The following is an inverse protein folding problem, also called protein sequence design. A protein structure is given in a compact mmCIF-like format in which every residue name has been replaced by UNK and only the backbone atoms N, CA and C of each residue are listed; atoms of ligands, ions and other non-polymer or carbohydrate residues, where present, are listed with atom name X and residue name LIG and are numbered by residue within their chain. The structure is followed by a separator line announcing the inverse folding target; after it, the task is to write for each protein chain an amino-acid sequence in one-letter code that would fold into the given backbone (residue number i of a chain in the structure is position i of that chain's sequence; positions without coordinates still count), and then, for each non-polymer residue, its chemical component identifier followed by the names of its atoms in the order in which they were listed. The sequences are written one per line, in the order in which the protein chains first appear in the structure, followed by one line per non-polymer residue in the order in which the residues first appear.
data_IF_340721186575
#
_entry.id   IF_340721186575
#
_cell.length_a   1.000
_cell.length_b   1.000
_cell.length_c   1.000
_cell.angle_alpha   90.00
_cell.angle_beta   90.00
_cell.angle_gamma   90.00
#
_symmetry.space_group_name_H-M   'P 1'
#
loop_
_entity.id
_entity.type
_entity.pdbx_description
1 polymer ?
#
# COMPACT_ATOMS: atom_id res chain seq x y z
N UNK A 1 19.70 53.83 27.10
CA UNK A 1 20.00 54.04 25.44
C UNK A 1 20.60 52.99 25.01
N UNK A 2 19.54 52.13 24.25
CA UNK A 2 19.42 50.89 23.57
C UNK A 2 19.03 51.28 22.16
N UNK A 3 19.67 51.07 21.09
CA UNK A 3 19.45 51.52 19.79
C UNK A 3 17.75 51.28 18.89
N UNK A 4 17.69 52.20 18.88
CA UNK A 4 16.05 52.15 17.79
C UNK A 4 16.20 51.91 16.15
N UNK A 5 16.73 50.27 15.88
CA UNK A 5 16.88 50.16 14.33
C UNK A 5 16.23 48.62 14.18
N UNK A 6 15.19 48.47 14.77
CA UNK A 6 14.57 47.18 14.28
C UNK A 6 12.64 47.44 13.50
N UNK A 7 12.81 49.22 13.70
CA UNK A 7 11.61 49.45 12.71
C UNK A 7 11.38 49.86 11.61
N UNK A 8 12.09 49.22 10.33
CA UNK A 8 12.26 49.88 9.20
C UNK A 8 11.96 48.63 8.35
N UNK A 9 12.06 47.24 8.40
CA UNK A 9 12.02 46.37 7.86
C UNK A 9 10.59 45.45 7.75
N UNK A 10 9.51 46.11 9.10
CA UNK A 10 8.22 45.69 8.92
C UNK A 10 6.90 46.27 8.25
N UNK A 11 7.57 47.40 7.38
CA UNK A 11 6.61 48.55 6.52
C UNK A 11 6.42 48.40 5.18
N UNK A 12 6.93 47.61 5.07
CA UNK A 12 6.97 47.05 3.43
C UNK A 12 6.21 46.16 2.88
N UNK A 13 5.78 45.54 3.92
CA UNK A 13 4.54 44.69 3.01
C UNK A 13 2.69 44.94 3.43
N UNK A 14 2.53 45.88 2.62
CA UNK A 14 1.21 46.59 2.65
C UNK A 14 0.36 45.32 1.83
N UNK A 15 -0.58 45.16 2.26
CA UNK A 15 -1.66 43.73 2.20
C UNK A 15 -2.50 44.51 0.52
N UNK A 16 -2.06 43.52 -0.70
CA UNK A 16 -2.99 44.07 -1.74
C UNK A 16 -2.72 42.78 -2.45
N UNK A 17 -4.37 42.29 -2.75
CA UNK A 17 -4.96 41.58 -3.60
C UNK A 17 -4.88 40.02 -3.14
N UNK A 18 -6.08 39.23 -3.15
CA UNK A 18 -6.40 38.44 -3.65
C UNK A 18 -6.00 38.05 -5.69
N UNK A 19 -5.20 37.53 -5.68
CA UNK A 19 -4.84 37.51 -7.13
C UNK A 19 -3.95 36.40 -7.36
N UNK A 20 -3.76 35.69 -7.89
CA UNK A 20 -2.55 34.68 -7.76
C UNK A 20 -1.54 34.96 -8.49
N UNK A 21 -0.37 34.67 -7.38
CA UNK A 21 0.66 35.45 -7.56
C UNK A 21 1.54 33.59 -7.29
N UNK A 22 1.94 33.27 -8.49
CA UNK A 22 3.01 31.64 -8.36
C UNK A 22 4.08 32.37 -7.41
N UNK A 23 4.11 31.11 -5.99
CA UNK A 23 5.33 31.27 -5.22
C UNK A 23 6.43 31.00 -5.96
N UNK A 24 7.68 31.71 -6.13
CA UNK A 24 8.66 31.71 -6.86
C UNK A 24 9.55 30.48 -6.09
N UNK A 25 10.33 29.87 -6.97
CA UNK A 25 11.30 28.85 -6.03
C UNK A 25 12.16 30.12 -5.47
N UNK A 26 12.40 30.86 -5.82
CA UNK A 26 13.60 31.84 -4.74
C UNK A 26 12.70 32.20 -3.46
N UNK A 27 10.92 32.40 -3.86
CA UNK A 27 10.38 33.04 -2.42
C UNK A 27 10.48 31.72 -1.59
N UNK A 28 9.73 30.46 -1.85
CA UNK A 28 9.89 29.65 -1.52
C UNK A 28 11.04 28.63 -0.57
N UNK A 29 12.35 29.01 -1.30
CA UNK A 29 13.88 28.87 -0.60
C UNK A 29 14.32 29.90 0.06
N UNK A 30 13.96 31.25 0.63
CA UNK A 30 13.77 32.26 1.05
C UNK A 30 12.69 31.56 2.56
N UNK A 31 11.56 31.62 2.18
CA UNK A 31 10.69 30.87 3.51
C UNK A 31 11.05 29.85 3.97
N UNK A 32 11.59 28.49 3.27
CA UNK A 32 12.24 27.63 3.68
C UNK A 32 13.69 28.25 4.73
N UNK A 33 14.63 29.37 4.18
CA UNK A 33 15.62 29.60 5.05
C UNK A 33 14.99 30.32 6.05
N UNK A 34 14.27 31.23 6.42
CA UNK A 34 13.72 31.81 7.41
C UNK A 34 13.59 31.19 8.21
N UNK A 35 12.33 29.85 8.19
CA UNK A 35 11.74 28.87 8.90
C UNK A 35 13.07 28.23 9.64
N UNK A 36 13.92 27.94 8.94
CA UNK A 36 15.06 26.78 9.49
C UNK A 36 16.27 28.49 10.05
N UNK A 37 16.24 29.41 10.20
CA UNK A 37 17.19 30.15 10.93
C UNK A 37 16.31 30.60 12.23
N UNK A 38 14.97 30.68 11.94
CA UNK A 38 14.03 30.65 13.10
C UNK A 38 13.78 29.05 13.91
N UNK A 39 13.89 27.98 13.08
CA UNK A 39 14.21 26.13 13.80
C UNK A 39 15.40 26.22 14.89
N UNK A 40 16.37 27.09 14.56
CA UNK A 40 17.73 27.21 15.32
C UNK A 40 17.87 28.13 16.19
N UNK A 41 17.04 28.83 16.56
CA UNK A 41 16.59 29.83 17.63
C UNK A 41 15.68 29.21 18.55
N UNK A 42 15.58 28.26 18.87
CA UNK A 42 14.07 27.28 19.50
C UNK A 42 12.99 28.45 20.41
N UNK A 43 12.96 29.22 19.11
CA UNK A 43 11.17 30.03 19.52
C UNK A 43 9.95 29.37 18.69
N UNK A 44 10.29 28.17 17.96
CA UNK A 44 9.61 27.30 17.63
C UNK A 44 9.26 26.13 17.60
N UNK A 45 10.24 25.62 19.17
CA UNK A 45 9.82 24.45 19.40
C UNK A 45 8.83 24.55 20.25
N UNK A 46 8.00 25.31 21.08
CA UNK A 46 6.95 25.13 21.67
C UNK A 46 5.82 25.35 20.92
N UNK A 47 5.70 25.81 19.64
CA UNK A 47 4.34 25.85 18.79
C UNK A 47 4.61 24.66 17.63
N UNK A 48 6.07 24.03 17.22
CA UNK A 48 5.80 22.93 16.29
C UNK A 48 6.01 21.67 16.91
N UNK A 49 6.25 21.61 18.35
CA UNK A 49 6.58 19.84 18.92
C UNK A 49 5.10 19.66 18.96
N UNK A 50 4.17 20.16 18.85
CA UNK A 50 2.26 20.15 18.85
C UNK A 50 1.78 19.47 17.68
N UNK A 51 2.60 19.82 16.36
CA UNK A 51 2.53 19.35 14.90
C UNK A 51 3.27 18.05 14.86
N UNK A 52 2.82 16.99 15.09
CA UNK A 52 2.93 15.66 14.52
C UNK A 52 2.34 15.87 13.14
N UNK A 53 3.04 16.49 11.76
CA UNK A 53 2.59 16.39 10.87
C UNK A 53 3.25 15.12 10.32
N UNK A 54 1.88 13.88 9.99
CA UNK A 54 2.21 12.49 9.56
C UNK A 54 1.83 13.15 8.02
N UNK A 55 3.11 12.78 7.41
CA UNK A 55 3.39 13.03 5.91
C UNK A 55 3.23 11.37 5.43
N UNK A 56 2.17 10.86 5.51
CA UNK A 56 1.73 9.40 5.35
C UNK A 56 0.73 9.39 4.36
N UNK A 57 0.95 8.82 2.92
CA UNK A 57 -0.20 8.34 2.06
C UNK A 57 -1.58 7.90 2.91
N UNK A 58 -2.76 7.73 2.56
CA UNK A 58 -3.50 7.36 4.04
C UNK A 58 -4.77 6.96 2.60
N UNK A 59 -5.31 6.22 3.11
CA UNK A 59 -6.17 5.58 1.71
C UNK A 59 -7.59 5.62 2.55
N UNK A 60 -9.14 6.36 2.11
CA UNK A 60 -10.07 6.72 3.06
C UNK A 60 -10.66 5.14 3.13
N UNK A 61 -11.19 5.04 3.77
CA UNK A 61 -12.23 4.19 4.21
C UNK A 61 -14.10 4.34 4.36
N UNK A 62 -14.36 3.68 4.50
CA UNK A 62 -16.30 3.84 5.16
C UNK A 62 -16.46 3.12 5.95
N UNK A 63 -17.54 3.72 6.95
CA UNK A 63 -17.93 4.10 7.83
C UNK A 63 -18.14 2.82 8.72
N UNK A 64 -18.54 1.00 7.71
CA UNK A 64 -18.22 0.05 8.13
C UNK A 64 -17.51 -0.72 8.28
N UNK A 65 -16.55 -0.48 8.22
CA UNK A 65 -15.20 -1.21 8.35
C UNK A 65 -14.63 -1.36 9.37
N UNK A 66 -14.90 -2.46 10.44
CA UNK A 66 -14.60 -2.66 11.57
C UNK A 66 -13.08 -3.48 11.51
N UNK A 67 -12.08 -3.10 12.21
CA UNK A 67 -10.21 -3.29 12.11
C UNK A 67 -10.61 -4.72 11.85
N UNK A 68 -11.37 -5.21 12.52
CA UNK A 68 -11.63 -6.89 12.69
C UNK A 68 -12.17 -7.75 11.53
N UNK A 69 -12.82 -6.55 10.77
CA UNK A 69 -13.20 -7.32 9.27
C UNK A 69 -12.10 -7.26 8.59
N UNK A 70 -11.16 -8.47 8.36
CA UNK A 70 -10.23 -9.18 7.91
C UNK A 70 -10.84 -9.52 6.78
N UNK A 71 -9.60 -9.02 5.62
CA UNK A 71 -10.05 -10.01 4.36
C UNK A 71 -10.30 -9.77 3.21
N UNK A 72 -11.25 -8.55 3.06
CA UNK A 72 -11.65 -8.18 1.30
C UNK A 72 -11.76 -6.82 0.80
N UNK A 73 -11.06 -6.46 -0.20
CA UNK A 73 -11.41 -5.29 -0.59
C UNK A 73 -10.75 -4.09 -0.09
N UNK A 74 -9.13 -4.68 -0.24
CA UNK A 74 -8.43 -3.51 -1.14
C UNK A 74 -8.35 -3.51 -2.64
N UNK A 75 -9.25 -2.03 -3.24
CA UNK A 75 -10.21 -1.83 -4.75
C UNK A 75 -11.50 -2.26 -4.72
N UNK A 76 -12.56 -1.84 -4.15
CA UNK A 76 -13.77 -1.39 -4.82
C UNK A 76 -13.69 0.02 -5.19
N UNK A 77 -12.79 0.43 -6.28
CA UNK A 77 -12.61 1.65 -7.25
C UNK A 77 -13.50 1.16 -8.19
N UNK A 78 -14.78 0.68 -7.73
CA UNK A 78 -15.78 0.20 -9.37
C UNK A 78 -15.70 1.37 -10.08
N UNK A 79 -16.00 1.91 -11.09
CA UNK A 79 -16.16 2.84 -11.75
C UNK A 79 -17.65 2.45 -12.15
N UNK A 80 -18.57 3.37 -11.23
CA UNK A 80 -19.88 3.43 -11.40
C UNK A 80 -20.29 4.18 -10.84
N UNK A 81 -20.54 5.97 -11.03
CA UNK A 81 -21.37 7.13 -10.04
C UNK A 81 -20.32 7.40 -9.47
N UNK A 82 -20.57 8.77 -9.69
CA UNK A 82 -19.42 9.81 -8.93
C UNK A 82 -20.99 10.31 -7.70
N UNK A 83 -21.46 9.74 -6.86
CA UNK A 83 -22.00 10.21 -5.77
C UNK A 83 -20.55 10.23 -5.15
N UNK A 84 -20.51 11.59 -4.78
CA UNK A 84 -19.57 12.83 -4.03
C UNK A 84 -19.28 12.03 -2.55
N UNK A 85 -18.37 10.72 -2.49
CA UNK A 85 -17.61 10.47 -1.42
C UNK A 85 -17.03 11.22 -0.69
N UNK A 86 -17.61 10.97 0.95
CA UNK A 86 -17.50 12.24 1.92
C UNK A 86 -16.62 11.07 2.96
N UNK A 87 -15.48 11.18 3.28
CA UNK A 87 -14.63 10.64 3.75
C UNK A 87 -13.98 11.26 5.40
N UNK A 88 -14.41 10.90 6.25
CA UNK A 88 -13.68 11.34 7.93
C UNK A 88 -12.67 10.23 8.26
N UNK A 89 -12.24 9.64 7.59
CA UNK A 89 -11.75 7.88 7.96
C UNK A 89 -10.63 7.84 7.34
N UNK A 90 -9.42 7.06 7.84
CA UNK A 90 -8.53 7.12 7.24
C UNK A 90 -7.21 6.13 7.44
N UNK A 91 -7.17 5.02 6.38
CA UNK A 91 -5.84 3.94 6.65
C UNK A 91 -4.76 4.30 6.62
N UNK A 92 -3.69 3.91 7.62
CA UNK A 92 -2.61 3.71 6.80
C UNK A 92 -1.65 2.35 7.44
N UNK A 93 -0.80 1.90 6.64
CA UNK A 93 0.13 0.82 7.40
C UNK A 93 1.54 0.90 7.58
N UNK A 94 2.26 0.97 8.61
CA UNK A 94 3.64 1.38 8.83
C UNK A 94 3.90 0.04 8.93
N UNK A 95 5.31 -0.66 8.41
CA UNK A 95 6.04 -1.61 8.76
C UNK A 95 6.83 -1.54 9.66
N UNK A 96 7.17 -2.01 10.45
CA UNK A 96 8.60 -2.41 11.72
C UNK A 96 8.47 -3.76 11.89
N UNK A 97 9.40 -3.75 12.82
CA UNK A 97 10.12 -5.08 13.72
C UNK A 97 10.38 -4.65 15.11
N UNK A 98 10.39 -5.35 15.97
CA UNK A 98 10.33 -5.61 17.23
C UNK A 98 11.75 -5.22 17.72
N UNK A 99 12.67 -4.87 16.82
CA UNK A 99 13.72 -4.62 17.51
C UNK A 99 14.27 -3.00 16.66
N UNK A 100 13.20 -2.05 16.76
CA UNK A 100 12.66 -0.67 16.29
C UNK A 100 13.70 -0.23 14.91
N UNK A 101 13.61 -1.17 13.98
CA UNK A 101 14.31 -0.95 12.40
C UNK A 101 12.88 -0.82 11.75
N UNK A 102 12.63 -0.21 11.00
CA UNK A 102 11.37 -0.07 9.90
C UNK A 102 10.83 -1.47 8.74
N UNK A 103 12.25 -1.88 8.66
CA UNK A 103 12.21 -3.47 7.59
C UNK A 103 13.42 -3.98 8.01
N UNK A 104 12.86 -5.10 8.04
CA UNK A 104 13.30 -6.53 8.30
C UNK A 104 13.53 -7.77 7.38
N UNK A 105 13.77 -9.08 7.74
CA UNK A 105 13.28 -10.41 7.05
C UNK A 105 11.92 -10.46 7.37
N UNK A 106 11.12 -10.96 6.75
CA UNK A 106 10.00 -11.73 6.62
C UNK A 106 9.53 -12.59 7.71
N UNK A 107 10.16 -12.74 8.91
CA UNK A 107 9.59 -13.22 9.95
C UNK A 107 10.41 -12.48 11.16
N UNK A 108 10.31 -11.05 10.88
CA UNK A 108 10.79 -9.92 11.60
C UNK A 108 9.73 -8.82 11.11
N UNK A 109 9.24 -9.11 10.10
CA UNK A 109 8.14 -7.91 9.73
C UNK A 109 6.70 -8.35 10.08
N UNK A 110 6.75 -7.14 11.10
CA UNK A 110 5.24 -6.92 11.80
C UNK A 110 4.74 -6.00 10.86
N UNK A 111 3.28 -5.39 10.43
CA UNK A 111 2.22 -4.58 10.08
C UNK A 111 1.91 -4.11 11.58
N UNK A 112 2.05 -2.78 11.52
CA UNK A 112 0.94 -1.64 12.20
C UNK A 112 -0.15 -1.21 11.07
N UNK A 113 -1.64 -1.50 11.34
CA UNK A 113 -2.74 -0.59 10.64
C UNK A 113 -3.35 0.23 11.54
N UNK A 114 -3.00 1.68 11.17
CA UNK A 114 -3.55 2.75 11.78
C UNK A 114 -4.82 3.36 11.39
N UNK A 115 -5.94 3.50 11.78
CA UNK A 115 -7.03 4.36 11.17
C UNK A 115 -7.63 5.44 12.02
N UNK A 116 -7.35 6.53 11.45
CA UNK A 116 -7.12 8.04 11.75
C UNK A 116 -8.99 8.79 11.51
N UNK A 117 -9.11 9.19 12.62
CA UNK A 117 -10.67 9.80 12.42
C UNK A 117 -10.43 11.32 12.23
N UNK A 118 -10.79 12.48 11.18
CA UNK A 118 -10.72 13.55 11.48
C UNK A 118 -11.92 14.18 12.04
N UNK A 119 -12.02 15.86 11.98
CA UNK A 119 -12.89 16.44 12.92
C UNK A 119 -14.24 16.35 12.07
N UNK A 120 -13.85 16.52 10.66
CA UNK A 120 -15.01 16.53 9.52
C UNK A 120 -14.75 15.76 8.31
N UNK A 121 -15.50 16.03 7.27
CA UNK A 121 -14.98 15.05 6.14
C UNK A 121 -13.81 15.67 4.81
N UNK A 122 -13.31 15.49 4.46
CA UNK A 122 -12.65 15.82 3.39
C UNK A 122 -13.51 15.55 1.92
N UNK A 123 -13.90 17.43 1.32
CA UNK A 123 -14.79 18.35 0.72
C UNK A 123 -15.01 19.23 1.69
N UNK A 124 -14.43 19.75 2.81
CA UNK A 124 -14.42 20.57 3.51
C UNK A 124 -13.71 22.00 2.74
N UNK A 125 -14.32 23.05 3.09
CA UNK A 125 -13.81 24.26 2.35
C UNK A 125 -12.32 24.83 2.88
N UNK A 126 -11.31 23.87 3.48
CA UNK A 126 -10.41 23.70 4.11
C UNK A 126 -9.53 21.93 3.37
N UNK A 127 -8.12 22.42 2.97
CA UNK A 127 -7.38 21.57 3.06
C UNK A 127 -6.64 20.59 4.01
N UNK A 128 -7.45 21.06 5.33
CA UNK A 128 -6.60 20.28 6.63
C UNK A 128 -7.80 20.09 7.53
N UNK A 129 -7.42 18.94 7.90
CA UNK A 129 -8.78 18.84 9.06
C UNK A 129 -7.64 18.16 10.13
N UNK A 130 -8.05 18.26 11.43
CA UNK A 130 -7.53 17.51 12.64
C UNK A 130 -8.26 16.44 12.60
N UNK A 131 -7.21 15.69 13.37
CA UNK A 131 -7.57 14.23 13.70
C UNK A 131 -7.73 14.31 15.43
N UNK A 132 -8.91 13.55 14.97
CA UNK A 132 -9.51 13.65 16.58
C UNK A 132 -9.96 11.97 17.24
N UNK A 133 -9.60 10.88 16.54
CA UNK A 133 -9.19 9.71 16.74
C UNK A 133 -8.05 9.11 15.98
N UNK A 134 -7.74 8.09 16.54
CA UNK A 134 -6.65 7.49 15.83
C UNK A 134 -6.74 5.71 17.01
N UNK A 135 -7.38 4.84 16.36
CA UNK A 135 -6.83 3.42 16.43
C UNK A 135 -6.18 2.63 15.74
N UNK A 136 -5.41 1.61 16.37
CA UNK A 136 -4.62 0.87 15.64
C UNK A 136 -4.48 -0.62 16.28
N UNK A 137 -3.67 -1.50 15.05
CA UNK A 137 -4.01 -3.10 14.76
C UNK A 137 -3.09 -3.71 14.40
N UNK A 138 -1.92 -4.10 15.14
CA UNK A 138 -0.79 -5.25 14.82
C UNK A 138 -1.31 -6.21 14.11
N UNK A 139 0.01 -6.74 13.03
CA UNK A 139 -0.36 -8.06 12.61
C UNK A 139 1.14 -8.16 12.66
N UNK A 140 1.10 -9.53 13.24
CA UNK A 140 2.59 -10.23 13.18
C UNK A 140 3.00 -10.53 12.10
N UNK A 141 4.45 -10.92 11.77
CA UNK A 141 5.02 -11.51 10.82
C UNK A 141 4.44 -12.33 9.34
N UNK A 142 4.15 -13.23 10.34
CA UNK A 142 2.96 -14.55 9.09
C UNK A 142 1.51 -13.75 8.88
N UNK A 143 1.04 -13.13 9.90
CA UNK A 143 0.02 -12.74 9.24
C UNK A 143 0.16 -11.54 8.14
N UNK A 144 0.99 -10.68 8.36
CA UNK A 144 1.50 -9.75 7.39
C UNK A 144 1.55 -10.41 6.15
N UNK A 145 2.50 -11.67 6.30
CA UNK A 145 2.96 -12.15 4.75
C UNK A 145 1.51 -12.78 4.42
N UNK A 146 0.80 -13.77 4.97
CA UNK A 146 -0.40 -13.81 4.15
C UNK A 146 -0.97 -12.62 3.80
N UNK A 147 -1.63 -11.48 4.25
CA UNK A 147 -2.34 -10.27 3.83
C UNK A 147 -1.36 -9.78 2.29
N UNK A 148 0.03 -9.95 2.17
CA UNK A 148 0.53 -9.75 1.03
C UNK A 148 0.29 -10.69 -0.08
N UNK A 149 0.12 -11.93 0.31
CA UNK A 149 -0.62 -12.72 -0.88
C UNK A 149 -1.92 -12.88 -0.98
N UNK A 150 -2.81 -12.58 0.33
CA UNK A 150 -4.42 -12.21 -0.08
C UNK A 150 -4.53 -10.73 -1.18
N UNK A 151 -3.85 -9.97 -0.43
CA UNK A 151 -3.56 -9.32 -1.47
C UNK A 151 -3.45 -9.44 -3.05
N UNK A 152 -2.56 -9.31 -3.36
CA UNK A 152 -1.86 -10.29 -4.63
C UNK A 152 -3.06 -11.05 -5.09
N UNK A 153 -3.50 -12.11 -4.52
CA UNK A 153 -4.57 -12.25 -4.89
C UNK A 153 -5.82 -12.31 -5.66
N UNK A 154 -6.65 -11.27 -4.41
CA UNK A 154 -7.07 -10.29 -4.88
C UNK A 154 -7.02 -9.36 -5.78
N UNK A 155 -5.96 -8.68 -6.34
CA UNK A 155 -5.48 -8.23 -7.58
C UNK A 155 -5.75 -8.79 -8.77
N UNK A 156 -5.15 -10.15 -8.61
CA UNK A 156 -5.59 -10.86 -10.42
C UNK A 156 -6.97 -11.07 -9.88
N UNK A 157 -7.58 -11.20 -9.13
CA UNK A 157 -9.28 -11.85 -9.22
C UNK A 157 -10.21 -10.81 -9.88
N UNK A 158 -9.69 -9.63 -9.18
CA UNK A 158 -10.38 -8.38 -10.12
C UNK A 158 -10.08 -8.39 -11.77
N UNK A 159 -8.53 -8.44 -11.79
CA UNK A 159 -8.17 -8.40 -13.76
C UNK A 159 -9.28 -9.49 -14.23
N UNK A 160 -9.53 -10.86 -13.34
CA UNK A 160 -10.04 -11.96 -13.99
C UNK A 160 -11.51 -11.32 -13.99
N UNK A 161 -12.03 -11.27 -13.17
CA UNK A 161 -13.52 -10.37 -13.20
C UNK A 161 -13.61 -10.05 -14.50
N UNK A 162 -15.03 -10.36 -15.46
CA UNK A 162 -15.31 -10.20 -16.84
C UNK A 162 -16.05 -8.75 -16.54
N UNK A 163 -15.76 -7.27 -17.34
CA UNK A 163 -16.38 -6.09 -17.69
C UNK A 163 -17.94 -6.95 -18.41
N UNK A 164 -19.08 -6.82 -17.92
CA UNK A 164 -20.09 -6.30 -18.40
C UNK A 164 -20.00 -4.97 -19.38
N UNK A 165 -19.62 -5.34 -20.82
CA UNK A 165 -20.25 -4.83 -21.87
C UNK A 165 -19.21 -3.27 -22.16
N UNK A 166 -18.05 -3.43 -22.59
CA UNK A 166 -17.74 -2.45 -23.66
C UNK A 166 -15.93 -2.81 -24.32
N UNK A 167 -15.73 -2.70 -25.55
CA UNK A 167 -14.83 -3.15 -25.90
C UNK A 167 -13.40 -2.30 -25.86
N UNK A 168 -13.84 -1.00 -25.72
CA UNK A 168 -12.65 -0.43 -25.70
C UNK A 168 -11.40 -0.70 -24.04
N UNK A 169 -11.78 -1.55 -23.08
CA UNK A 169 -11.41 -1.73 -21.77
C UNK A 169 -10.34 -2.52 -21.91
N UNK A 170 -10.53 -3.53 -23.05
CA UNK A 170 -9.80 -4.85 -23.33
C UNK A 170 -7.49 -4.85 -22.80
N UNK A 171 -7.47 -3.60 -24.17
CA UNK A 171 -5.94 -3.35 -23.88
C UNK A 171 -5.46 -3.10 -22.16
N UNK A 172 -5.83 -2.02 -21.98
CA UNK A 172 -5.20 -1.67 -20.17
C UNK A 172 -5.81 -2.67 -18.97
N UNK A 173 -6.55 -4.03 -19.41
CA UNK A 173 -6.94 -4.82 -18.48
C UNK A 173 -5.51 -5.60 -18.83
N UNK A 174 -5.20 -6.09 -19.95
CA UNK A 174 -4.18 -7.36 -20.36
C UNK A 174 -3.06 -6.80 -19.95
N UNK A 175 -2.40 -5.14 -19.89
CA UNK A 175 -1.35 -4.61 -19.91
C UNK A 175 -1.63 -5.34 -18.05
N UNK A 176 -2.58 -4.66 -17.43
CA UNK A 176 -2.46 -4.65 -15.81
C UNK A 176 -2.72 -5.90 -15.35
N UNK A 177 -3.33 -7.01 -16.59
CA UNK A 177 -3.37 -8.55 -16.08
C UNK A 177 -1.80 -9.05 -15.75
N UNK A 178 -1.13 -8.53 -17.03
CA UNK A 178 0.43 -8.98 -17.69
C UNK A 178 1.13 -8.61 -16.32
N UNK A 179 1.43 -7.26 -16.21
CA UNK A 179 2.35 -6.65 -14.82
C UNK A 179 1.83 -7.77 -13.66
N UNK A 180 1.08 -7.66 -13.22
CA UNK A 180 0.36 -8.60 -11.75
C UNK A 180 0.68 -9.67 -12.22
N UNK A 181 0.08 -10.65 -13.42
CA UNK A 181 0.81 -12.34 -13.36
C UNK A 181 2.30 -12.72 -13.53
N UNK A 182 2.88 -11.52 -13.91
CA UNK A 182 4.65 -11.49 -13.74
C UNK A 182 5.22 -11.11 -12.90
N UNK A 183 5.12 -10.73 -12.00
CA UNK A 183 4.81 -9.89 -10.86
C UNK A 183 4.51 -11.19 -9.42
N UNK A 184 4.18 -12.06 -10.28
CA UNK A 184 3.38 -13.42 -9.21
C UNK A 184 3.74 -14.72 -9.40
N UNK A 185 4.48 -14.74 -11.26
CA UNK A 185 4.96 -16.18 -11.33
C UNK A 185 6.18 -16.30 -12.06
N UNK A 186 6.44 -15.00 -12.27
CA UNK A 186 7.81 -15.25 -12.91
C UNK A 186 8.31 -13.57 -12.23
N UNK A 187 8.65 -13.61 -11.12
CA UNK A 187 9.61 -12.72 -10.19
C UNK A 187 11.02 -12.76 -10.56
N UNK A 188 12.06 -11.91 -10.63
CA UNK A 188 13.31 -11.42 -10.83
C UNK A 188 13.67 -10.68 -10.18
N UNK A 189 13.00 -10.12 -9.30
CA UNK A 189 13.97 -8.90 -8.39
C UNK A 189 13.18 -9.16 -7.00
N UNK A 190 12.17 -9.08 -6.65
CA UNK A 190 11.73 -9.24 -5.50
C UNK A 190 11.46 -10.71 -4.67
N UNK A 191 11.12 -11.07 -3.57
CA UNK A 191 10.92 -11.94 -2.93
C UNK A 191 9.49 -12.52 -2.64
N UNK A 192 9.42 -13.25 -3.86
CA UNK A 192 8.27 -13.74 -4.03
C UNK A 192 7.52 -14.68 -3.11
N UNK A 193 6.39 -15.40 -3.42
CA UNK A 193 5.61 -16.27 -2.27
C UNK A 193 6.79 -17.18 -2.26
N UNK A 194 7.51 -17.62 -2.67
CA UNK A 194 8.74 -19.08 -2.51
C UNK A 194 9.21 -18.34 -1.16
N UNK A 195 9.87 -17.07 -1.04
CA UNK A 195 10.17 -16.56 0.25
C UNK A 195 9.45 -16.39 1.87
N UNK A 196 8.05 -16.26 1.23
CA UNK A 196 7.60 -17.02 2.68
C UNK A 196 7.55 -18.02 2.85
N UNK A 197 7.38 -19.32 2.13
CA UNK A 197 7.58 -20.40 2.21
C UNK A 197 8.72 -20.75 2.91
N UNK A 198 9.91 -20.44 2.24
CA UNK A 198 11.25 -20.13 2.94
C UNK A 198 10.98 -19.74 4.55
N UNK A 199 10.65 -18.24 4.72
CA UNK A 199 10.61 -17.67 6.03
C UNK A 199 9.61 -19.29 6.78
N UNK A 200 8.35 -19.13 6.26
CA UNK A 200 8.09 -20.21 7.61
C UNK A 200 7.49 -21.31 7.65
N UNK A 201 8.01 -22.15 7.08
CA UNK A 201 7.49 -23.48 6.64
C UNK A 201 9.30 -24.41 6.75
N UNK A 202 9.98 -23.49 6.30
CA UNK A 202 11.46 -24.77 6.20
C UNK A 202 11.90 -25.45 7.32
N UNK A 203 11.24 -24.77 8.69
CA UNK A 203 10.75 -26.00 9.78
C UNK A 203 12.43 -25.27 11.36
N UNK A 204 12.74 -23.90 10.94
CA UNK A 204 13.27 -23.54 12.23
C UNK A 204 12.46 -23.66 13.62
N UNK A 205 13.16 -24.26 14.59
CA UNK A 205 12.03 -23.90 16.09
C UNK A 205 11.68 -22.12 16.28
N UNK A 206 12.29 -21.32 15.43
CA UNK A 206 11.93 -19.88 15.85
C UNK A 206 10.39 -19.42 15.10
N UNK A 207 10.76 -20.56 13.60
CA UNK A 207 9.30 -19.82 13.11
C UNK A 207 8.38 -20.85 12.96
N UNK A 208 8.32 -21.81 13.71
CA UNK A 208 7.55 -22.80 14.19
C UNK A 208 5.84 -22.19 13.91
N UNK A 209 4.99 -21.93 13.30
CA UNK A 209 3.69 -21.49 13.48
C UNK A 209 2.87 -22.40 13.95
N UNK A 210 1.91 -21.63 14.60
CA UNK A 210 0.44 -22.14 15.40
C UNK A 210 -0.04 -22.99 14.56
N UNK A 211 -0.41 -23.86 14.53
CA UNK A 211 -1.95 -24.81 13.84
C UNK A 211 -2.53 -24.08 13.05
N UNK A 212 -3.35 -22.98 13.30
CA UNK A 212 -4.08 -22.33 12.66
C UNK A 212 -3.78 -21.23 11.93
N UNK A 213 -2.60 -20.52 12.02
CA UNK A 213 -1.46 -19.88 11.08
C UNK A 213 -0.92 -20.45 10.09
N UNK A 214 -0.59 -22.06 10.48
CA UNK A 214 -0.09 -22.79 9.43
C UNK A 214 -1.04 -23.16 8.21
N UNK A 215 -2.44 -23.29 8.70
CA UNK A 215 -3.49 -23.36 7.80
C UNK A 215 -4.42 -22.49 7.02
N UNK A 216 -4.11 -21.01 8.11
CA UNK A 216 -4.54 -20.15 7.12
C UNK A 216 -3.45 -19.96 5.88
N UNK A 217 -1.98 -19.75 6.07
CA UNK A 217 -0.91 -19.58 5.02
C UNK A 217 -0.74 -20.75 3.97
N UNK A 218 -1.28 -21.88 4.21
CA UNK A 218 -1.53 -22.78 3.30
C UNK A 218 -2.40 -22.64 2.50
N UNK A 219 -3.94 -22.10 3.15
CA UNK A 219 -4.88 -22.17 2.46
C UNK A 219 -4.87 -20.99 1.25
N UNK A 220 -4.27 -19.61 1.71
CA UNK A 220 -3.94 -18.55 1.29
C UNK A 220 -2.93 -18.91 -0.34
N UNK A 221 -1.91 -19.92 -0.07
CA UNK A 221 -0.80 -19.98 -1.15
C UNK A 221 -1.51 -21.01 -2.14
N UNK A 222 -2.50 -22.22 -1.69
CA UNK A 222 -3.33 -22.67 -2.76
C UNK A 222 -4.17 -21.88 -3.38
N UNK A 223 -5.28 -21.38 -3.06
CA UNK A 223 -5.65 -19.95 -3.30
C UNK A 223 -5.58 -19.27 -4.18
N UNK A 224 -3.82 -18.63 -3.82
CA UNK A 224 -2.86 -17.64 -4.73
C UNK A 224 -2.73 -18.87 -6.67
N UNK A 225 -2.48 -19.83 -5.60
CA UNK A 225 -1.58 -20.67 -7.07
C UNK A 225 -3.17 -21.08 -7.97
N UNK A 226 -4.38 -21.44 -7.72
CA UNK A 226 -5.41 -21.75 -8.32
C UNK A 226 -5.77 -20.47 -9.37
N UNK A 227 -5.89 -18.84 -8.45
CA UNK A 227 -5.83 -17.62 -9.56
C UNK A 227 -4.59 -17.61 -10.38
N UNK A 228 -3.13 -17.61 -10.16
CA UNK A 228 -2.41 -17.97 -10.91
C UNK A 228 -2.75 -18.37 -12.18
N UNK A 229 -3.04 -19.58 -12.60
CA UNK A 229 -3.43 -20.91 -12.89
C UNK A 229 -4.53 -19.98 -14.32
N UNK A 230 -5.70 -19.62 -13.00
CA UNK A 230 -6.38 -19.25 -13.91
C UNK A 230 -6.12 -17.77 -14.53
N UNK A 231 -5.84 -17.23 -14.52
CA UNK A 231 -4.90 -16.25 -14.79
C UNK A 231 -4.28 -16.31 -15.93
N UNK A 232 -3.09 -17.37 -15.93
CA UNK A 232 -2.53 -17.83 -17.15
C UNK A 232 -3.46 -18.06 -18.36
N UNK A 233 -4.35 -18.77 -17.76
CA UNK A 233 -5.29 -19.15 -19.19
C UNK A 233 -5.91 -18.06 -19.55
N UNK A 234 -6.96 -17.22 -19.15
CA UNK A 234 -7.02 -15.75 -19.09
C UNK A 234 -6.08 -15.13 -20.09
N UNK A 235 -4.98 -14.62 -19.81
CA UNK A 235 -3.84 -14.38 -20.65
C UNK A 235 -4.01 -15.21 -21.87
N UNK A 236 -4.08 -16.55 -21.93
CA UNK A 236 -4.10 -17.04 -23.33
C UNK A 236 -4.66 -16.75 -24.33
N UNK A 237 -6.17 -16.42 -24.01
CA UNK A 237 -7.15 -16.41 -24.47
C UNK A 237 -7.28 -14.82 -25.27
N UNK A 238 -6.60 -13.87 -24.78
CA UNK A 238 -6.55 -12.64 -24.31
C UNK A 238 -5.28 -11.31 -25.78
N UNK A 239 -4.60 -12.80 -25.76
CA UNK A 239 -3.28 -12.68 -26.05
C UNK A 239 -3.15 -12.58 -27.75
N UNK A 240 -2.01 -12.12 -28.46
CA UNK A 240 -1.79 -11.98 -30.04
C UNK A 240 -0.29 -12.98 -30.50
N UNK A 241 -0.19 -13.18 -31.26
CA UNK A 241 1.28 -13.78 -31.74
C UNK A 241 2.77 -13.24 -30.87
N UNK A 242 2.53 -11.94 -31.02
CA UNK A 242 3.56 -11.08 -30.54
C UNK A 242 3.67 -11.05 -28.89
N UNK A 243 3.04 -11.67 -28.10
CA UNK A 243 3.20 -12.05 -26.74
C UNK A 243 2.98 -13.48 -26.28
N UNK A 244 3.04 -14.55 -27.24
CA UNK A 244 3.38 -15.94 -27.42
C UNK A 244 4.70 -15.85 -26.53
N UNK A 245 5.69 -15.58 -26.63
CA UNK A 245 7.08 -15.80 -26.05
C UNK A 245 6.90 -15.30 -24.88
N UNK A 246 6.16 -13.82 -24.39
CA UNK A 246 5.90 -13.72 -22.96
C UNK A 246 5.27 -14.44 -22.45
N UNK A 247 4.00 -15.28 -22.72
CA UNK A 247 3.17 -15.76 -21.86
C UNK A 247 3.88 -17.57 -21.94
N UNK A 248 4.47 -18.06 -22.94
CA UNK A 248 5.81 -18.92 -22.62
C UNK A 248 6.66 -18.91 -21.14
N UNK A 249 7.18 -17.77 -21.19
CA UNK A 249 8.15 -17.20 -19.86
C UNK A 249 6.85 -17.19 -18.35
N UNK A 250 6.21 -17.02 -18.93
CA UNK A 250 4.41 -16.47 -17.38
C UNK A 250 4.50 -18.42 -17.13
N UNK A 251 3.91 -19.50 -18.03
CA UNK A 251 3.66 -20.74 -18.15
C UNK A 251 5.38 -21.25 -17.14
N UNK A 252 6.49 -21.21 -18.12
CA UNK A 252 7.50 -21.70 -17.16
C UNK A 252 7.69 -21.52 -15.60
N UNK A 253 7.88 -19.69 -15.42
CA UNK A 253 7.48 -19.51 -14.09
C UNK A 253 6.54 -20.39 -13.49
N UNK A 254 5.42 -20.55 -13.84
CA UNK A 254 4.27 -20.85 -12.79
C UNK A 254 4.52 -22.55 -12.48
N UNK A 255 4.87 -22.95 -13.62
CA UNK A 255 5.69 -24.54 -13.33
C UNK A 255 7.03 -24.65 -12.23
N UNK A 256 8.21 -23.77 -12.48
CA UNK A 256 9.03 -23.81 -11.32
C UNK A 256 8.62 -23.10 -9.68
N UNK A 257 8.07 -22.68 -10.24
CA UNK A 257 7.21 -22.35 -8.30
C UNK A 257 6.04 -23.17 -7.76
N UNK A 258 5.33 -24.13 -8.53
CA UNK A 258 4.66 -24.99 -8.49
C UNK A 258 5.39 -26.15 -8.06
N UNK A 259 6.62 -26.81 -8.62
CA UNK A 259 6.87 -27.29 -8.19
C UNK A 259 8.34 -26.90 -6.70
N UNK A 260 8.93 -25.76 -7.00
CA UNK A 260 9.37 -25.58 -5.30
C UNK A 260 8.63 -25.19 -4.78
N UNK A 261 7.25 -24.98 -4.52
CA UNK A 261 6.63 -24.87 -3.87
C UNK A 261 5.84 -26.03 -2.85
N UNK A 262 5.97 -27.47 -3.93
CA UNK A 262 5.16 -28.68 -3.90
C UNK A 262 6.57 -29.25 -2.64
N UNK A 263 7.38 -29.00 -2.08
CA UNK A 263 8.46 -29.06 -1.69
C UNK A 263 7.96 -29.07 -0.05
N UNK A 264 7.20 -28.09 0.77
CA UNK A 264 6.98 -27.13 1.46
C UNK A 264 4.87 -27.60 1.81
N UNK A 265 4.29 -27.89 0.71
CA UNK A 265 3.10 -28.05 0.53
C UNK A 265 2.62 -28.60 -0.53
N UNK A 266 3.31 -30.39 -0.43
CA UNK A 266 2.34 -31.28 -1.56
C UNK A 266 1.14 -31.13 -2.24
N UNK A 267 0.28 -30.66 -1.63
CA UNK A 267 -1.53 -30.91 -1.89
C UNK A 267 -1.20 -29.88 -2.91
N UNK A 268 -0.74 -28.74 -3.43
CA UNK A 268 0.14 -28.16 -4.25
C UNK A 268 -0.02 -28.90 -5.85
N UNK A 269 0.15 -30.13 -5.82
CA UNK A 269 0.52 -30.89 -7.03
C UNK A 269 -1.13 -31.60 -6.97
N UNK A 270 -1.91 -31.76 -6.16
CA UNK A 270 -3.29 -32.53 -6.42
C UNK A 270 -4.26 -31.81 -6.91
N UNK A 271 -4.42 -30.48 -6.31
CA UNK A 271 -5.18 -29.43 -6.61
C UNK A 271 -4.74 -28.76 -8.24
N UNK A 272 -3.85 -28.56 -8.52
CA UNK A 272 -3.82 -27.74 -10.02
C UNK A 272 -3.75 -28.66 -10.98
#
# INVERSE_FOLDING_TARGET
MVSNEITSEASAAVVEGYGASKLTVDSAVKYLQLANKFFSQAELYHFCASILELIAAVDAVMEDEDLGSRRERIFSLSTGSVRARVFDRFLFNTPFTKNGKTQGGLEDQWKRRSVLQTEGSFRALVSRLLVIKSESLEFSPVENAIGMIETRTAALRNELEEPRSSEGNQLPRLQSLQRILQGSVAVQVNSGVLSVCTAFLSGEPATRLRSQELQQLIAALLEFMAVCKRAIRVHFRLIGEEDQEFHTQLVNGFQSLTAELSNYIPAILSEL
#
